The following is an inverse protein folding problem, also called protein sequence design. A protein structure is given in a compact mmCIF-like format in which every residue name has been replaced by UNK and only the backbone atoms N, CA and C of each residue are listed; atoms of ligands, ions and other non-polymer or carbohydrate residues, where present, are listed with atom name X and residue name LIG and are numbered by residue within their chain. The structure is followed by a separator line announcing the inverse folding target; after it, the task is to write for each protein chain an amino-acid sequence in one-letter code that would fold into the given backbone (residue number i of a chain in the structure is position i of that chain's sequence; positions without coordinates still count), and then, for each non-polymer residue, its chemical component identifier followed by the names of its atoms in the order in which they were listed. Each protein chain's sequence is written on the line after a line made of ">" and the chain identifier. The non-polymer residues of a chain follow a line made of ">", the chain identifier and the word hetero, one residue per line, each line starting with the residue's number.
data_IF_433402626021
#
_entry.id   IF_433402626021
#
_cell.length_a   1.000
_cell.length_b   1.000
_cell.length_c   1.000
_cell.angle_alpha   90.00
_cell.angle_beta   90.00
_cell.angle_gamma   90.00
#
_symmetry.space_group_name_H-M   'P 1'
#
loop_
_entity.id
_entity.type
_entity.pdbx_description
1 polymer ?
#
# COMPACT_ATOMS: atom_id res chain seq x y z
N UNK A 1 2.92 -2.42 14.92
CA UNK A 1 1.89 -1.90 15.50
C UNK A 1 1.46 -0.94 13.89
N UNK A 2 0.42 -2.18 12.85
CA UNK A 2 0.09 -1.48 11.84
C UNK A 2 -1.34 -0.43 12.27
N UNK A 3 -1.11 0.52 11.78
CA UNK A 3 -2.62 1.72 11.97
C UNK A 3 -3.34 1.65 10.52
N UNK A 4 -4.53 1.27 10.49
CA UNK A 4 -5.37 1.14 9.52
C UNK A 4 -6.40 2.28 10.13
N UNK A 5 -6.54 2.95 8.84
CA UNK A 5 -7.75 3.69 8.86
C UNK A 5 -8.63 3.97 7.86
N UNK A 6 -10.03 2.91 7.41
CA UNK A 6 -10.45 3.22 6.63
C UNK A 6 -11.60 4.56 6.67
N UNK A 7 -11.75 4.94 5.41
CA UNK A 7 -12.46 5.92 5.11
C UNK A 7 -13.40 5.79 3.88
N UNK A 8 -14.65 6.02 4.65
CA UNK A 8 -15.60 6.00 3.19
C UNK A 8 -16.21 7.05 2.73
N UNK A 9 -16.44 7.62 1.67
CA UNK A 9 -17.53 8.72 0.53
C UNK A 9 -18.63 7.92 0.51
N UNK A 10 -19.49 8.93 0.37
CA UNK A 10 -21.19 8.66 0.00
C UNK A 10 -21.20 8.69 -1.43
N UNK A 11 -20.39 9.45 -2.02
CA UNK A 11 -20.28 9.72 -2.94
C UNK A 11 -19.29 9.34 -4.31
N UNK A 12 -18.35 8.59 -3.99
CA UNK A 12 -17.60 7.71 -4.84
C UNK A 12 -17.08 6.61 -3.91
N UNK A 13 -17.46 5.20 -3.98
CA UNK A 13 -17.08 4.14 -3.30
C UNK A 13 -15.70 4.02 -3.35
N UNK A 14 -14.84 4.89 -2.59
CA UNK A 14 -13.90 4.93 -2.39
C UNK A 14 -13.25 4.33 -0.47
N UNK A 15 -12.44 3.68 -0.63
CA UNK A 15 -11.95 3.06 0.51
C UNK A 15 -10.16 4.00 0.49
N UNK A 16 -10.26 5.02 1.43
CA UNK A 16 -8.96 5.60 2.00
C UNK A 16 -8.09 4.42 3.32
N UNK A 17 -7.05 4.21 3.16
CA UNK A 17 -6.25 3.58 4.08
C UNK A 17 -4.91 4.36 4.17
N UNK A 18 -4.60 4.62 5.30
CA UNK A 18 -3.32 5.18 6.36
C UNK A 18 -2.68 3.76 6.93
N UNK A 19 -1.87 3.22 6.19
CA UNK A 19 -0.70 2.63 6.71
C UNK A 19 0.26 2.51 7.35
N UNK A 20 1.06 1.85 8.20
CA UNK A 20 2.37 2.10 8.99
C UNK A 20 2.97 0.88 8.50
N UNK A 21 4.46 0.61 8.20
CA UNK A 21 5.08 -0.64 8.19
C UNK A 21 6.34 -0.98 8.67
N UNK A 22 6.51 -1.21 9.75
CA UNK A 22 7.81 -1.35 10.75
C UNK A 22 9.25 -1.58 10.26
N UNK A 23 10.22 -1.19 9.92
CA UNK A 23 11.36 -1.41 9.32
C UNK A 23 11.68 -3.11 9.29
N UNK A 24 11.31 -3.65 10.46
CA UNK A 24 11.61 -5.15 10.84
C UNK A 24 10.59 -5.94 10.09
N UNK A 25 9.85 -5.76 9.80
CA UNK A 25 8.71 -6.45 9.05
C UNK A 25 8.67 -6.66 7.67
N UNK A 26 9.52 -7.80 6.99
CA UNK A 26 9.72 -7.81 5.75
C UNK A 26 8.81 -8.73 4.93
N UNK A 27 7.43 -8.59 5.16
CA UNK A 27 6.23 -9.12 4.94
C UNK A 27 4.85 -7.95 4.52
N UNK A 28 4.74 -7.80 3.67
CA UNK A 28 3.44 -7.03 3.17
C UNK A 28 2.18 -7.24 4.18
N UNK A 29 1.93 -6.21 5.54
CA UNK A 29 0.76 -7.06 6.23
C UNK A 29 -0.35 -7.72 5.69
N UNK A 30 -1.03 -8.92 6.00
CA UNK A 30 -2.00 -9.74 6.15
C UNK A 30 -3.19 -8.59 5.95
N UNK A 31 -3.44 -7.84 6.99
CA UNK A 31 -4.62 -6.99 6.59
C UNK A 31 -4.73 -6.28 5.15
N UNK A 32 -3.55 -5.78 4.97
CA UNK A 32 -3.30 -4.77 3.69
C UNK A 32 -3.82 -5.87 2.53
N UNK A 33 -3.02 -6.87 2.55
CA UNK A 33 -3.60 -7.78 1.37
C UNK A 33 -4.83 -8.04 1.27
N UNK A 34 -5.87 -8.69 2.60
CA UNK A 34 -7.05 -9.07 2.61
C UNK A 34 -8.06 -7.46 2.37
N UNK A 35 -7.51 -6.31 2.35
CA UNK A 35 -8.17 -5.16 2.14
C UNK A 35 -8.06 -4.84 0.87
N UNK A 36 -6.94 -5.12 0.14
CA UNK A 36 -6.62 -4.88 -1.32
C UNK A 36 -8.02 -5.91 -1.80
N UNK A 37 -7.24 -7.17 -1.69
CA UNK A 37 -8.64 -8.13 -2.24
C UNK A 37 -10.12 -8.01 -2.20
N UNK A 38 -10.58 -7.33 -1.19
CA UNK A 38 -11.94 -7.22 -0.83
C UNK A 38 -12.25 -5.90 -1.78
N UNK A 39 -11.31 -4.65 -2.05
CA UNK A 39 -11.99 -3.52 -2.43
C UNK A 39 -12.06 -4.79 -4.09
N UNK A 40 -10.74 -5.22 -4.85
CA UNK A 40 -10.80 -5.61 -5.82
C UNK A 40 -12.07 -6.73 -6.24
N UNK A 41 -12.59 -7.39 -5.61
CA UNK A 41 -13.84 -8.16 -5.68
C UNK A 41 -15.16 -7.66 -5.44
N UNK A 42 -14.99 -6.44 -4.64
CA UNK A 42 -16.22 -5.55 -4.79
C UNK A 42 -16.28 -4.24 -5.71
N UNK A 43 -15.56 -4.57 -5.96
CA UNK A 43 -15.34 -2.86 -7.03
C UNK A 43 -15.56 -2.05 -6.18
N UNK A 44 -14.77 -1.73 -5.58
CA UNK A 44 -14.31 -0.59 -4.57
C UNK A 44 -12.90 0.09 -5.42
N UNK A 45 -12.97 1.44 -5.53
CA UNK A 45 -11.60 1.83 -5.39
C UNK A 45 -11.03 2.32 -4.41
N UNK A 46 -9.97 1.90 -4.49
CA UNK A 46 -9.18 1.90 -3.15
C UNK A 46 -7.68 2.72 -3.10
N UNK A 47 -7.47 3.52 -2.24
CA UNK A 47 -5.98 4.45 -2.48
C UNK A 47 -5.50 4.36 -1.11
N UNK A 48 -4.49 3.95 -1.15
CA UNK A 48 -3.53 3.40 0.44
C UNK A 48 -2.26 4.53 0.66
N UNK A 49 -2.23 5.59 1.43
CA UNK A 49 -1.10 6.09 1.91
C UNK A 49 -0.30 5.20 2.97
N UNK A 50 1.27 4.96 2.78
CA UNK A 50 1.73 4.51 3.64
C UNK A 50 3.06 4.75 3.19
N UNK A 51 3.44 5.12 5.43
CA UNK A 51 4.95 4.74 5.40
C UNK A 51 4.96 3.83 5.16
N UNK A 52 6.24 2.82 4.32
CA UNK A 52 7.02 1.55 4.03
C UNK A 52 7.90 0.83 4.62
N UNK A 53 8.29 1.70 4.93
CA UNK A 53 9.93 1.33 5.24
C UNK A 53 11.10 0.94 3.98
N UNK A 54 10.19 0.64 2.44
CA UNK A 54 10.32 -0.10 1.85
C UNK A 54 10.96 1.03 0.38
N UNK A 55 12.50 0.65 0.25
CA UNK A 55 13.07 1.38 -0.82
C UNK A 55 12.79 1.00 -2.08
N UNK A 56 12.13 1.30 -2.81
CA UNK A 56 11.60 1.03 -4.56
C UNK A 56 12.94 1.51 -5.39
N UNK A 57 13.87 1.18 -5.72
CA UNK A 57 14.63 2.63 -7.02
C UNK A 57 13.67 2.55 -8.38
N UNK A 58 12.84 1.69 -8.92
CA UNK A 58 12.52 1.79 -10.18
C UNK A 58 11.00 2.26 -10.38
N UNK A 59 9.96 2.49 -8.97
CA UNK A 59 8.92 2.89 -9.28
C UNK A 59 8.76 4.34 -8.05
N UNK A 60 9.39 4.33 -7.13
CA UNK A 60 9.73 5.19 -6.32
C UNK A 60 11.08 6.29 -6.20
N UNK A 61 12.07 5.65 -7.42
CA UNK A 61 13.22 6.82 -7.86
C UNK A 61 14.30 6.89 -6.84
N UNK A 62 13.97 5.81 -5.66
CA UNK A 62 14.80 5.82 -4.32
C UNK A 62 16.25 5.15 -4.77
N UNK A 63 17.30 6.03 -4.39
CA UNK A 63 18.64 5.71 -4.62
C UNK A 63 19.35 4.12 -4.30
N UNK A 64 18.90 4.07 -2.68
CA UNK A 64 19.32 2.73 -2.42
C UNK A 64 18.03 1.75 -2.51
N UNK A 65 17.81 0.86 -3.18
CA UNK A 65 16.75 -0.21 -2.64
C UNK A 65 16.95 -1.19 -1.64
N UNK A 66 15.94 -1.88 -0.90
CA UNK A 66 16.75 -2.29 0.33
C UNK A 66 15.72 -3.67 -0.09
N UNK A 67 16.04 -4.86 0.94
CA UNK A 67 15.09 -5.86 0.24
C UNK A 67 13.63 -6.34 0.84
N UNK A 68 13.22 -5.72 1.30
CA UNK A 68 11.81 -4.96 1.72
C UNK A 68 10.65 -5.47 0.31
N UNK A 69 11.05 -5.04 -0.88
CA UNK A 69 10.20 -5.09 -2.43
C UNK A 69 10.86 -6.33 -2.98
N UNK A 70 9.45 -7.16 -3.30
CA UNK A 70 10.26 -8.53 -3.96
C UNK A 70 10.66 -8.26 -5.45
N UNK A 71 11.35 -8.71 -5.34
CA UNK A 71 12.18 -8.54 -7.11
C UNK A 71 11.24 -8.65 -8.36
N UNK A 72 10.23 -9.62 -7.99
CA UNK A 72 9.10 -9.90 -8.72
C UNK A 72 7.65 -9.08 -8.53
N UNK A 73 7.89 -7.99 -7.62
CA UNK A 73 6.79 -7.56 -7.77
C UNK A 73 6.25 -6.52 -9.08
N UNK A 74 5.27 -6.61 -10.03
CA UNK A 74 4.91 -5.97 -11.13
C UNK A 74 3.81 -5.40 -10.29
N UNK A 75 4.40 -3.86 -10.35
CA UNK A 75 3.42 -2.76 -10.82
C UNK A 75 1.84 -2.41 -9.63
N UNK A 76 2.14 -1.64 -8.56
CA UNK A 76 1.28 -1.07 -7.39
C UNK A 76 1.85 0.65 -7.96
N UNK A 77 1.05 0.78 -8.98
CA UNK A 77 0.91 2.32 -9.81
C UNK A 77 -0.01 3.33 -8.81
N UNK A 78 -0.23 3.11 -7.99
CA UNK A 78 -0.63 4.26 -7.17
C UNK A 78 -0.37 5.05 -5.69
N UNK A 79 1.04 5.33 -6.05
CA UNK A 79 1.52 6.17 -4.85
C UNK A 79 1.25 7.70 -5.69
N UNK A 80 0.26 8.22 -5.51
CA UNK A 80 -0.05 9.83 -5.91
C UNK A 80 1.20 10.62 -5.05
N UNK A 81 1.76 11.18 -6.14
CA UNK A 81 2.79 12.40 -5.56
C UNK A 81 1.57 13.07 -5.21
N UNK A 82 2.20 14.39 -4.45
CA UNK A 82 1.68 15.83 -3.72
C UNK A 82 2.69 16.63 -4.69
#
# INVERSE_FOLDING_TARGET
>A
MYAVAILYTQERRLVVASVYMPEEDTLLPHDLVRLVNFCEKTGLDVVIGTDSNAHYQRVWGMERPNERVPRSSRQCSGCVRY
#
